data_IF_982908501583
#
_entry.id   IF_982908501583
#
_cell.length_a   1.000
_cell.length_b   1.000
_cell.length_c   1.000
_cell.angle_alpha   90.00
_cell.angle_beta   90.00
_cell.angle_gamma   90.00
#
_symmetry.space_group_name_H-M   'P 1'
#
loop_
_entity.id
_entity.type
_entity.pdbx_description
1 polymer ?
#
# COMPACT_ATOMS: atom_id res chain seq x y z
N UNK A 1 19.45 -3.50 17.46
CA UNK A 1 19.45 -3.36 16.22
C UNK A 1 20.86 -3.36 15.59
N UNK A 2 21.35 -3.79 14.56
CA UNK A 2 22.50 -3.91 14.77
C UNK A 2 22.89 -2.76 13.30
N UNK A 3 24.17 -2.34 13.48
CA UNK A 3 24.57 -0.81 12.76
C UNK A 3 24.15 -0.89 11.79
N UNK A 4 24.58 -2.13 10.62
CA UNK A 4 24.36 -1.95 9.49
C UNK A 4 22.72 -2.12 8.97
N UNK A 5 21.67 -2.43 9.48
CA UNK A 5 20.29 -2.48 9.44
C UNK A 5 20.11 -1.21 9.82
N UNK A 6 20.52 -0.37 10.78
CA UNK A 6 20.06 1.00 10.92
C UNK A 6 20.62 1.74 9.58
N UNK A 7 21.55 1.54 9.07
CA UNK A 7 22.26 2.25 7.94
C UNK A 7 21.28 1.93 6.73
N UNK A 8 21.02 0.83 6.54
CA UNK A 8 19.73 0.48 5.42
C UNK A 8 18.87 0.91 4.81
N UNK A 9 18.49 1.08 6.47
CA UNK A 9 17.05 1.94 6.58
C UNK A 9 17.13 3.50 6.57
N UNK A 10 17.96 3.92 6.63
CA UNK A 10 18.01 5.52 6.38
C UNK A 10 19.66 6.51 5.35
N UNK A 11 18.78 5.23 3.73
CA UNK A 11 19.28 5.45 2.92
C UNK A 11 18.62 6.86 1.94
N UNK A 12 18.94 7.93 1.25
CA UNK A 12 18.19 8.68 0.37
C UNK A 12 18.04 8.18 -0.43
N UNK A 13 16.56 7.93 -1.12
CA UNK A 13 16.54 7.37 -2.13
C UNK A 13 16.92 8.55 -3.16
N UNK A 14 16.44 9.59 -3.29
CA UNK A 14 15.90 10.92 -3.95
C UNK A 14 17.72 10.89 -5.00
N UNK A 15 18.51 10.60 -4.61
CA UNK A 15 19.68 10.66 -5.21
C UNK A 15 19.79 9.78 -6.41
N UNK A 16 19.15 8.52 -5.92
CA UNK A 16 19.09 7.34 -6.81
C UNK A 16 17.39 7.02 -7.58
N UNK A 17 17.00 7.93 -7.45
CA UNK A 17 15.65 7.88 -8.65
C UNK A 17 15.74 8.70 -9.57
N UNK A 18 15.02 8.50 -10.62
CA UNK A 18 14.95 9.25 -11.59
C UNK A 18 14.00 10.58 -11.09
N UNK A 19 14.92 11.75 -11.94
CA UNK A 19 13.66 13.24 -11.90
C UNK A 19 14.29 13.47 -10.45
N UNK A 20 15.32 12.82 -9.64
CA UNK A 20 15.84 13.78 -8.27
C UNK A 20 14.77 14.21 -7.43
N UNK A 21 14.69 15.13 -6.22
CA UNK A 21 13.97 15.93 -6.16
C UNK A 21 12.08 15.90 -6.88
N UNK A 22 12.37 16.32 -7.81
CA UNK A 22 10.69 16.51 -8.36
C UNK A 22 10.14 14.92 -8.75
N UNK A 23 10.82 13.94 -9.22
CA UNK A 23 10.55 12.08 -9.66
C UNK A 23 10.41 11.96 -8.11
N UNK A 24 11.12 12.50 -6.85
CA UNK A 24 10.63 11.76 -5.42
C UNK A 24 9.17 12.55 -5.42
N UNK A 25 9.04 13.88 -5.23
CA UNK A 25 7.66 14.66 -4.99
C UNK A 25 6.73 14.35 -5.92
N UNK A 26 6.62 13.72 -6.95
CA UNK A 26 6.10 13.15 -7.93
C UNK A 26 5.44 11.86 -6.90
N UNK A 27 6.68 10.72 -7.12
CA UNK A 27 6.26 9.51 -6.17
C UNK A 27 5.53 9.70 -5.19
N UNK A 28 5.75 10.71 -4.05
CA UNK A 28 4.77 10.73 -3.25
C UNK A 28 3.34 10.80 -3.06
N UNK A 29 3.30 12.37 -4.22
CA UNK A 29 1.73 12.66 -4.39
C UNK A 29 1.28 11.49 -5.40
N UNK A 30 1.50 10.98 -6.07
CA UNK A 30 0.96 9.17 -6.46
C UNK A 30 0.62 8.64 -5.65
N UNK A 31 1.15 8.17 -4.05
CA UNK A 31 1.39 7.07 -3.26
C UNK A 31 0.30 8.04 -2.31
N UNK A 32 -0.11 8.98 -2.34
CA UNK A 32 -1.03 9.68 -1.56
C UNK A 32 -2.68 9.53 -2.00
N UNK A 33 -1.90 10.49 -3.25
CA UNK A 33 -3.57 9.96 -3.95
C UNK A 33 -4.28 8.53 -4.19
N UNK A 34 -3.62 7.35 -3.79
CA UNK A 34 -4.54 6.31 -4.09
C UNK A 34 -5.58 6.21 -2.66
N UNK A 35 -5.55 7.22 -1.74
CA UNK A 35 -6.56 6.58 -0.90
C UNK A 35 -7.63 7.25 -1.62
N UNK A 36 -8.15 7.64 -3.02
CA UNK A 36 -9.29 7.84 -3.56
C UNK A 36 -9.59 6.86 -4.13
N UNK A 37 -8.57 5.33 -4.35
CA UNK A 37 -8.89 4.22 -4.98
C UNK A 37 -9.82 3.32 -4.31
N UNK A 38 -9.53 2.65 -2.93
CA UNK A 38 -10.81 2.05 -2.04
C UNK A 38 -12.53 2.52 -2.25
N UNK A 39 -12.26 4.59 -2.25
CA UNK A 39 -13.15 4.94 -2.17
C UNK A 39 -13.82 5.14 -3.18
N UNK A 40 -13.75 4.82 -4.12
CA UNK A 40 -14.23 4.63 -5.53
C UNK A 40 -14.55 2.85 -5.81
N UNK A 41 -13.53 2.39 -5.54
CA UNK A 41 -14.06 0.94 -5.43
C UNK A 41 -15.33 0.35 -4.93
N UNK A 42 -15.34 0.74 -3.22
CA UNK A 42 -16.33 0.20 -2.61
C UNK A 42 -17.83 1.35 -2.79
N UNK A 43 -17.82 2.48 -3.24
CA UNK A 43 -18.74 3.62 -3.80
C UNK A 43 -19.37 3.42 -4.78
N UNK A 44 -18.73 3.10 -5.93
CA UNK A 44 -18.90 2.88 -7.26
C UNK A 44 -18.48 2.41 -8.20
N UNK A 45 -17.82 1.66 -7.71
CA UNK A 45 -17.07 -0.39 -8.38
C UNK A 45 -18.22 -0.70 -9.38
N UNK A 46 -19.35 -0.94 -9.18
CA UNK A 46 -20.08 -1.67 -10.04
C UNK A 46 -20.87 -0.43 -11.03
N UNK A 47 -21.07 0.63 -10.82
CA UNK A 47 -20.59 1.84 -12.15
C UNK A 47 -19.96 1.81 -12.66
N UNK A 48 -18.48 1.78 -12.62
CA UNK A 48 -17.25 1.81 -13.14
C UNK A 48 -16.55 0.40 -13.98
N UNK A 49 -17.40 -0.84 -13.48
CA UNK A 49 -16.85 -2.20 -13.62
C UNK A 49 -17.97 -2.21 -15.24
N UNK A 50 -19.72 -1.68 -14.83
CA UNK A 50 -20.68 -1.93 -15.75
C UNK A 50 -20.09 -1.72 -17.09
N UNK A 51 -19.60 0.10 -17.32
CA UNK A 51 -18.99 0.43 -18.69
C UNK A 51 -18.15 -0.85 -19.03
N UNK A 52 -17.23 -1.97 -19.00
CA UNK A 52 -16.34 -3.13 -19.52
C UNK A 52 -17.85 -4.06 -19.40
N UNK A 53 -19.14 -3.84 -18.87
CA UNK A 53 -19.63 -5.00 -18.71
C UNK A 53 -19.07 -6.33 -17.71
N UNK A 54 -18.52 -5.64 -17.09
CA UNK A 54 -17.62 -6.75 -15.70
C UNK A 54 -18.59 -6.29 -14.62
N UNK A 55 -18.08 -7.86 -13.70
CA UNK A 55 -18.50 -7.41 -12.41
C UNK A 55 -17.20 -6.52 -11.55
N UNK A 56 -17.16 -6.05 -10.68
CA UNK A 56 -16.08 -5.27 -9.89
C UNK A 56 -14.81 -5.90 -9.71
N UNK A 57 -14.36 -7.40 -9.16
CA UNK A 57 -13.92 -8.15 -8.96
C UNK A 57 -12.78 -8.76 -10.74
N UNK A 58 -13.74 -8.74 -11.46
CA UNK A 58 -13.37 -8.92 -12.88
C UNK A 58 -12.64 -7.93 -12.87
N UNK A 59 -13.25 -6.80 -13.13
CA UNK A 59 -12.83 -5.57 -13.51
C UNK A 59 -11.46 -5.17 -12.61
N UNK A 60 -11.36 -5.18 -11.76
CA UNK A 60 -9.80 -5.64 -10.51
C UNK A 60 -8.86 -6.39 -11.21
N UNK A 61 -9.35 -7.46 -11.23
CA UNK A 61 -8.60 -8.10 -11.85
C UNK A 61 -8.01 -8.37 -13.22
N UNK A 62 -8.32 -8.08 -14.21
CA UNK A 62 -8.55 -6.83 -15.35
C UNK A 62 -6.96 -6.16 -15.07
N UNK A 63 -7.66 -5.16 -14.89
CA UNK A 63 -6.73 -4.08 -14.54
C UNK A 63 -5.10 -4.47 -13.24
N UNK A 64 -5.40 -5.13 -12.71
CA UNK A 64 -4.01 -6.26 -12.02
C UNK A 64 -3.65 -6.71 -13.36
N UNK A 65 -4.06 -8.21 -14.01
CA UNK A 65 -3.22 -8.67 -15.33
C UNK A 65 -2.29 -7.34 -16.07
N UNK A 66 -3.35 -6.59 -16.57
CA UNK A 66 -2.79 -5.60 -17.39
C UNK A 66 -1.55 -4.79 -16.75
N UNK A 67 -1.62 -4.33 -15.49
CA UNK A 67 -0.47 -3.65 -14.77
C UNK A 67 0.84 -4.79 -14.28
N UNK A 68 0.48 -6.05 -14.17
CA UNK A 68 1.48 -6.91 -14.81
C UNK A 68 2.61 -7.14 -15.89
N UNK A 69 1.42 -7.33 -17.04
CA UNK A 69 1.77 -7.33 -18.51
C UNK A 69 2.75 -6.10 -18.91
N UNK A 70 2.53 -5.12 -18.04
CA UNK A 70 2.90 -3.88 -18.46
C UNK A 70 4.35 -3.51 -17.94
N UNK A 71 4.34 -4.32 -16.48
CA UNK A 71 5.49 -4.84 -15.33
C UNK A 71 6.51 -5.75 -16.32
N UNK A 72 5.78 -6.62 -16.80
CA UNK A 72 6.74 -7.60 -17.50
C UNK A 72 7.37 -6.91 -19.13
N UNK A 73 6.87 -6.45 -19.83
CA UNK A 73 7.57 -5.73 -20.82
C UNK A 73 8.30 -4.47 -20.14
N UNK A 74 8.02 -3.76 -19.13
CA UNK A 74 8.99 -2.70 -18.70
C UNK A 74 10.25 -3.73 -18.11
N UNK A 75 9.99 -4.40 -17.51
CA UNK A 75 11.62 -5.30 -17.34
C UNK A 75 12.37 -5.93 -18.23
N UNK A 76 11.80 -6.34 -19.49
CA UNK A 76 12.45 -7.05 -20.75
C UNK A 76 13.27 -5.88 -21.50
N UNK A 77 11.97 -4.28 -21.20
CA UNK A 77 12.72 -3.38 -21.85
C UNK A 77 14.00 -2.62 -20.99
N UNK A 78 14.20 -3.02 -19.60
CA UNK A 78 15.11 -2.37 -18.86
C UNK A 78 14.21 -0.73 -18.11
N UNK A 79 13.48 -0.49 -19.00
CA UNK A 79 12.87 0.56 -18.61
C UNK A 79 12.42 1.58 -17.34
N UNK A 80 12.79 2.48 -17.05
CA UNK A 80 12.48 3.26 -15.29
C UNK A 80 12.14 4.53 -15.88
N UNK A 81 11.03 4.99 -14.91
CA UNK A 81 10.16 6.30 -15.10
C UNK A 81 10.86 6.94 -14.08
N UNK A 82 10.17 7.93 -14.39
CA UNK A 82 10.50 9.58 -13.72
C UNK A 82 9.25 8.70 -12.43
N UNK A 83 10.55 9.09 -11.05
CA UNK A 83 9.51 8.41 -10.04
C UNK A 83 10.33 7.09 -9.46
N UNK A 84 10.82 6.30 -10.66
CA UNK A 84 11.37 5.16 -10.04
C UNK A 84 12.53 5.00 -9.50
N UNK A 85 13.35 4.00 -9.10
CA UNK A 85 14.59 4.05 -8.79
C UNK A 85 15.24 3.38 -9.47
N UNK A 86 16.69 3.64 -10.05
CA UNK A 86 17.67 3.01 -10.90
C UNK A 86 17.90 1.44 -10.66
N UNK A 87 17.33 1.23 -9.52
CA UNK A 87 17.52 -0.90 -9.45
C UNK A 87 15.84 -1.53 -10.26
N UNK A 88 15.32 -0.41 -10.20
CA UNK A 88 13.81 -1.23 -10.84
C UNK A 88 13.73 -1.48 -11.94
N UNK A 89 15.08 -1.28 -12.71
CA UNK A 89 15.32 -1.58 -14.01
C UNK A 89 15.23 -3.31 -14.10
N UNK A 90 15.44 -3.84 -13.07
CA UNK A 90 15.79 -5.26 -13.36
C UNK A 90 14.84 -6.07 -12.31
N UNK A 91 14.43 -5.54 -11.44
CA UNK A 91 13.17 -6.18 -10.16
C UNK A 91 11.79 -5.56 -10.39
N UNK A 92 10.66 -6.09 -10.09
CA UNK A 92 9.33 -5.92 -9.92
C UNK A 92 9.61 -4.23 -9.61
N UNK A 93 8.61 -3.45 -9.58
CA UNK A 93 8.71 -2.33 -9.35
C UNK A 93 7.77 -2.24 -8.58
N UNK A 94 8.29 -1.12 -7.38
CA UNK A 94 7.24 -0.52 -6.13
C UNK A 94 6.24 -0.72 -6.65
N UNK A 95 5.68 0.60 -7.71
CA UNK A 95 4.11 0.19 -8.16
C UNK A 95 3.06 -1.02 -8.68
N UNK A 96 4.21 -1.90 -9.13
CA UNK A 96 3.39 -3.10 -9.84
C UNK A 96 3.14 -3.93 -8.62
N UNK A 97 4.03 -3.48 -7.59
CA UNK A 97 3.97 -4.60 -5.89
C UNK A 97 2.78 -4.34 -5.33
N UNK A 98 2.70 -2.46 -5.28
CA UNK A 98 1.08 -1.80 -4.52
C UNK A 98 0.07 -2.46 -5.69
N UNK A 99 0.28 -1.98 -6.68
CA UNK A 99 -1.00 -2.28 -7.16
C UNK A 99 -1.47 -4.38 -7.03
N UNK A 100 -0.64 -4.91 -7.22
CA UNK A 100 -0.85 -6.05 -6.70
C UNK A 100 -1.77 -6.43 -5.57
N UNK A 101 -1.13 -5.49 -4.70
CA UNK A 101 -1.38 -6.04 -3.23
C UNK A 101 -2.32 -4.99 -3.15
N UNK A 102 -2.78 -4.18 -3.65
CA UNK A 102 -4.25 -3.35 -3.43
C UNK A 102 -5.23 -4.51 -4.16
N UNK A 103 -5.14 -4.57 -5.20
CA UNK A 103 -5.90 -6.11 -5.96
C UNK A 103 -6.19 -7.18 -5.30
N UNK A 104 -5.27 -7.53 -4.84
CA UNK A 104 -5.33 -8.80 -3.84
C UNK A 104 -6.41 -8.16 -2.71
N UNK A 105 -6.11 -7.14 -2.15
CA UNK A 105 -7.56 -6.39 -0.93
C UNK A 105 -8.98 -6.51 -1.63
N UNK A 106 -8.90 -6.14 -2.67
CA UNK A 106 -10.55 -6.24 -3.01
C UNK A 106 -10.77 -7.50 -3.79
N UNK A 107 -10.09 -8.27 -3.94
CA UNK A 107 -10.48 -9.83 -4.30
C UNK A 107 -10.35 -10.92 -3.22
N UNK A 108 -9.64 -10.81 -2.47
CA UNK A 108 -10.07 -11.23 -1.11
C UNK A 108 -10.88 -10.42 0.01
N UNK A 109 -11.31 -9.40 0.19
CA UNK A 109 -12.27 -8.60 1.13
C UNK A 109 -13.05 -7.42 0.55
N UNK A 110 -13.93 -8.26 -0.66
CA UNK A 110 -14.41 -7.11 -1.45
C UNK A 110 -15.82 -6.88 -1.02
N UNK A 111 -16.12 -7.29 0.59
CA UNK A 111 -17.48 -7.06 1.31
C UNK A 111 -18.36 -7.21 0.39
N UNK A 112 -19.12 -8.54 0.14
CA UNK A 112 -20.52 -8.74 0.02
C UNK A 112 -21.62 -8.20 -0.60
N UNK A 113 -21.83 -6.67 -0.41
CA UNK A 113 -23.37 -6.30 -0.55
C UNK A 113 -22.57 -4.58 -2.00
N UNK A 114 -21.08 -3.88 -1.90
CA UNK A 114 -20.76 -2.97 -2.33
C UNK A 114 -21.93 -1.15 -1.61
N UNK A 115 -22.58 -1.99 -0.56
CA UNK A 115 -23.21 -0.54 0.23
C UNK A 115 -22.66 0.56 0.94
N UNK A 116 -22.10 1.09 -0.46
CA UNK A 116 -20.98 2.13 0.08
C UNK A 116 -19.85 1.74 0.76
N UNK A 117 -19.12 3.09 1.13
CA UNK A 117 -17.93 2.82 1.78
C UNK A 117 -17.86 2.44 3.25
N UNK A 118 -19.13 1.69 3.70
CA UNK A 118 -19.22 0.42 4.50
C UNK A 118 -18.72 -1.07 4.84
N UNK A 119 -19.08 -1.17 3.32
CA UNK A 119 -18.20 -2.67 2.25
C UNK A 119 -17.12 -2.38 2.56
N UNK A 120 -15.91 -1.36 2.92
CA UNK A 120 -14.89 -1.12 2.83
C UNK A 120 -14.59 -1.38 4.21
N UNK A 121 -15.06 -1.86 5.24
CA UNK A 121 -14.90 -1.75 6.81
C UNK A 121 -13.42 -2.27 6.68
N UNK A 122 -12.65 -3.16 5.73
CA UNK A 122 -11.38 -3.79 6.21
C UNK A 122 -10.01 -3.72 5.11
N UNK A 123 -10.58 -3.41 3.36
CA UNK A 123 -9.70 -2.44 2.94
C UNK A 123 -9.70 -1.49 2.81
N UNK A 124 -10.48 -0.81 3.14
CA UNK A 124 -9.95 1.09 3.19
C UNK A 124 -9.06 1.08 4.23
N UNK A 125 -8.78 0.84 5.50
CA UNK A 125 -7.71 1.16 6.10
C UNK A 125 -6.69 0.40 6.22
N UNK A 126 -6.53 -1.07 5.53
CA UNK A 126 -5.31 -1.46 4.82
C UNK A 126 -4.83 -0.83 3.76
N UNK A 127 -5.45 -0.21 3.12
CA UNK A 127 -4.77 0.42 1.43
C UNK A 127 -4.66 1.97 2.21
N UNK A 128 -5.04 2.33 2.88
CA UNK A 128 -4.61 4.01 3.73
C UNK A 128 -3.77 3.42 4.55
N UNK A 129 -3.32 2.29 5.34
CA UNK A 129 -1.89 2.24 5.62
C UNK A 129 -1.05 2.48 4.97
N UNK A 130 -1.10 1.63 3.75
CA UNK A 130 -0.15 1.68 2.65
C UNK A 130 0.02 3.33 2.09
N UNK A 131 -1.49 4.09 1.93
CA UNK A 131 -1.07 5.31 1.00
C UNK A 131 -0.39 6.97 2.40
N UNK A 132 -0.53 6.30 3.04
CA UNK A 132 -0.57 7.61 4.28
C UNK A 132 1.05 7.41 5.39
N UNK A 133 0.69 6.10 5.81
CA UNK A 133 1.87 5.56 6.76
C UNK A 133 3.49 5.14 5.98
N UNK A 134 3.59 5.15 4.83
CA UNK A 134 4.29 4.89 4.13
C UNK A 134 5.09 5.69 3.48
N UNK A 135 4.77 6.94 3.06
CA UNK A 135 4.72 8.38 2.80
C UNK A 135 5.93 9.03 4.13
N UNK A 136 4.84 8.97 4.96
CA UNK A 136 4.92 9.41 6.48
C UNK A 136 6.21 9.02 7.46
N UNK A 137 6.54 7.75 7.09
CA UNK A 137 7.03 7.15 7.60
C UNK A 137 8.73 6.74 7.10
N UNK A 138 8.88 6.69 5.67
CA UNK A 138 10.10 7.09 4.32
C UNK A 138 10.40 8.63 4.70
N UNK A 139 9.58 9.57 4.77
CA UNK A 139 10.04 10.98 5.15
C UNK A 139 10.76 11.20 6.68
N UNK A 140 10.57 10.47 7.18
CA UNK A 140 11.07 10.54 8.68
C UNK A 140 12.45 9.59 8.65
N UNK A 141 12.43 8.46 8.02
CA UNK A 141 13.64 7.86 7.35
C UNK A 141 14.75 8.75 7.15
N UNK A 142 14.26 9.16 6.22
CA UNK A 142 15.07 10.29 4.99
C UNK A 142 15.32 11.44 5.66
N UNK A 143 14.85 12.25 6.44
CA UNK A 143 14.92 13.63 7.05
C UNK A 143 15.83 13.54 7.98
N UNK A 144 15.19 12.69 8.83
CA UNK A 144 15.72 12.45 10.02
C UNK A 144 16.95 11.63 10.86
N UNK A 145 16.91 10.56 9.72
CA UNK A 145 17.50 8.83 9.74
C UNK A 145 17.30 8.54 10.86
N UNK A 146 15.85 8.71 11.87
CA UNK A 146 15.86 8.03 13.34
C UNK A 146 14.48 6.98 12.86
N UNK A 147 14.83 5.69 13.25
CA UNK A 147 14.19 4.66 12.65
C UNK A 147 12.95 4.29 13.96
N UNK A 148 13.41 4.90 15.12
CA UNK A 148 12.40 4.80 16.36
C UNK A 148 11.36 5.71 15.99
N UNK A 149 12.15 7.25 15.77
CA UNK A 149 10.77 7.85 15.55
C UNK A 149 9.79 7.93 14.36
N UNK A 150 9.94 7.16 13.24
CA UNK A 150 9.76 7.12 12.22
C UNK A 150 8.33 5.58 12.64
N UNK A 151 8.76 4.55 13.92
CA UNK A 151 8.09 4.05 13.97
C UNK A 151 7.02 4.53 15.04
N UNK A 152 7.60 5.27 15.78
CA UNK A 152 7.02 6.03 16.62
C UNK A 152 5.74 6.70 15.92
N UNK A 153 5.82 7.75 15.17
CA UNK A 153 4.85 8.38 13.90
C UNK A 153 4.21 7.48 13.05
N UNK A 154 4.69 6.60 12.64
CA UNK A 154 4.11 5.54 11.80
C UNK A 154 2.96 4.95 12.56
N UNK A 155 3.32 4.15 13.68
CA UNK A 155 2.12 3.33 15.02
C UNK A 155 0.98 4.52 15.03
N UNK A 156 1.59 6.51 15.88
CA UNK A 156 0.32 6.69 15.71
C UNK A 156 -0.52 7.23 14.50
N UNK A 157 -0.14 7.55 13.70
CA UNK A 157 -0.61 7.63 12.21
C UNK A 157 -1.58 5.90 11.60
N UNK A 158 -1.17 5.03 12.19
CA UNK A 158 -1.37 4.09 11.53
C UNK A 158 -2.88 3.67 12.77
N UNK A 159 -2.72 4.24 13.76
CA UNK A 159 -3.76 3.82 14.97
C UNK A 159 -4.93 4.96 14.37
N UNK A 160 -4.63 5.90 14.19
CA UNK A 160 -5.44 7.09 13.77
C UNK A 160 -6.41 6.55 12.67
N UNK A 161 -5.85 6.09 11.94
CA UNK A 161 -6.49 5.47 10.24
C UNK A 161 -7.55 4.32 10.90
N UNK A 162 -6.71 3.47 11.32
CA UNK A 162 -7.41 2.17 11.95
C UNK A 162 -8.60 2.63 13.29
N UNK A 163 -8.15 3.12 14.01
CA UNK A 163 -9.47 3.28 14.88
C UNK A 163 -10.70 4.91 14.22
N UNK A 164 -10.02 5.37 13.47
CA UNK A 164 -10.54 6.24 12.59
C UNK A 164 -11.75 5.94 11.84
N UNK A 165 -11.62 4.64 10.89
CA UNK A 165 -12.58 3.91 10.21
C UNK A 165 -12.94 3.02 11.16
N UNK A 166 -12.92 2.35 12.27
CA UNK A 166 -13.75 1.98 13.44
C UNK A 166 -14.59 2.91 13.98
N UNK A 167 -14.94 4.00 13.67
CA UNK A 167 -15.67 5.44 13.77
C UNK A 167 -16.65 5.72 12.81
N UNK A 168 -15.81 5.41 11.94
CA UNK A 168 -16.47 6.08 10.35
C UNK A 168 -17.27 5.07 9.26
N UNK A 169 -16.50 3.65 9.55
CA UNK A 169 -17.62 2.73 8.70
C UNK A 169 -17.97 1.26 9.33
N UNK A 170 -17.47 1.50 10.65
CA UNK A 170 -17.49 0.67 10.97
C UNK A 170 -16.94 -0.98 11.77
N UNK A 171 -15.44 -0.67 11.22
CA UNK A 171 -14.24 -1.53 11.07
C UNK A 171 -14.47 -2.40 12.56
N UNK A 172 -14.26 -3.37 12.62
CA UNK A 172 -14.09 -3.90 14.12
C UNK A 172 -13.05 -3.32 14.84
N UNK A 173 -13.30 -3.25 16.44
CA UNK A 173 -12.14 -2.57 17.24
C UNK A 173 -10.97 -3.44 17.57
N UNK A 174 -11.39 -4.48 17.29
CA UNK A 174 -10.30 -5.52 17.88
C UNK A 174 -9.13 -6.19 17.03
N UNK A 175 -9.98 -5.78 15.41
CA UNK A 175 -8.90 -6.07 14.13
C UNK A 175 -8.39 -4.58 14.11
N UNK A 176 -8.84 -3.11 14.54
CA UNK A 176 -8.51 -2.56 14.32
C UNK A 176 -7.30 -1.89 15.34
N UNK A 177 -7.03 -2.65 16.46
CA UNK A 177 -6.29 -2.43 17.03
C UNK A 177 -5.28 -3.55 17.00
N UNK A 178 -4.90 -4.73 16.50
CA UNK A 178 -4.18 -5.39 16.27
C UNK A 178 -3.42 -5.53 15.06
N UNK A 179 -4.26 -4.80 14.01
CA UNK A 179 -3.39 -4.23 12.56
C UNK A 179 -3.03 -3.57 12.16
N UNK A 180 -3.04 -2.08 13.17
CA UNK A 180 -2.48 -0.85 13.02
C UNK A 180 -1.12 -0.96 13.02
N UNK A 181 -0.55 -1.87 14.28
CA UNK A 181 1.07 -1.97 15.01
C UNK A 181 1.71 -3.40 13.35
N UNK A 182 0.58 -4.08 12.89
CA UNK A 182 0.91 -4.86 11.73
C UNK A 182 1.24 -3.96 10.31
N UNK A 183 0.42 -3.04 10.20
CA UNK A 183 0.87 -2.26 8.80
C UNK A 183 2.28 -1.74 9.16
N UNK A 184 2.47 -1.27 10.44
CA UNK A 184 4.10 -0.63 10.22
C UNK A 184 4.90 -1.35 10.90
N UNK A 185 4.34 -2.75 11.29
CA UNK A 185 5.75 -3.75 11.13
C UNK A 185 5.45 -4.35 9.53
N UNK A 186 5.25 -4.32 8.05
CA UNK A 186 5.29 -4.35 7.19
C UNK A 186 6.26 -3.67 6.64
N UNK A 187 6.34 -2.28 6.71
CA UNK A 187 7.52 -1.33 6.70
C UNK A 187 8.79 -1.21 6.84
N UNK A 188 9.08 -2.31 8.11
CA UNK A 188 10.42 -2.35 8.97
C UNK A 188 11.32 -3.48 7.88
N UNK A 189 10.74 -4.49 7.29
CA UNK A 189 12.03 -5.72 7.23
C UNK A 189 12.07 -4.87 5.52
N UNK A 190 13.50 -4.97 5.74
CA UNK A 190 13.99 -5.14 4.10
C UNK A 190 14.00 -6.43 3.04
N UNK A 191 12.96 -6.78 2.71
CA UNK A 191 12.86 -8.21 1.99
C UNK A 191 13.53 -7.75 0.85
N UNK A 192 14.57 -8.56 0.61
CA UNK A 192 15.13 -8.59 -0.71
C UNK A 192 14.25 -8.58 -2.01
N UNK A 193 13.38 -9.58 -1.80
CA UNK A 193 13.07 -9.54 -2.99
C UNK A 193 11.23 -9.29 -2.96
N UNK A 194 10.92 -8.52 -2.26
CA UNK A 194 8.99 -8.17 -1.90
C UNK A 194 9.09 -6.30 -2.14
N UNK A 195 9.19 -5.85 -2.34
CA UNK A 195 8.89 -3.83 -1.98
C UNK A 195 7.71 -3.67 -0.66
N UNK A 196 8.18 -2.65 -0.06
CA UNK A 196 7.35 -2.44 1.40
C UNK A 196 5.99 -1.80 1.30
N UNK A 197 6.09 -1.56 0.05
CA UNK A 197 4.66 -1.25 -0.62
C UNK A 197 3.68 -2.48 -0.38
N UNK A 198 3.90 -3.87 -0.96
CA UNK A 198 3.43 -5.29 -0.37
C UNK A 198 3.33 -6.02 0.51
N UNK A 199 4.56 -5.21 1.37
CA UNK A 199 4.45 -5.99 2.76
C UNK A 199 3.23 -5.27 3.84
N UNK A 200 3.34 -4.04 3.45
CA UNK A 200 2.43 -2.92 4.09
C UNK A 200 1.07 -3.48 3.98
N UNK A 201 1.01 -4.34 3.03
CA UNK A 201 -0.55 -4.30 2.78
C UNK A 201 -0.88 -6.05 2.85
N UNK A 202 -0.21 -6.67 2.50
CA UNK A 202 -0.15 -8.19 2.55
C UNK A 202 0.26 -8.78 3.80
N UNK A 203 0.92 -8.11 4.43
CA UNK A 203 1.02 -8.90 6.39
C UNK A 203 0.04 -8.43 7.09
N UNK A 204 -0.68 -7.28 7.45
CA UNK A 204 -1.83 -6.87 7.53
C UNK A 204 -3.16 -7.61 7.00
N UNK A 205 -3.44 -8.11 5.93
CA UNK A 205 -4.33 -8.56 5.32
C UNK A 205 -4.49 -10.28 5.48
N UNK A 206 -3.09 -10.84 5.27
CA UNK A 206 -3.13 -12.25 6.11
C UNK A 206 -3.53 -12.33 7.75
N UNK A 207 -2.80 -11.39 8.53
CA UNK A 207 -3.65 -11.80 9.47
C UNK A 207 -4.99 -11.41 9.77
N UNK A 208 -5.60 -10.41 9.31
CA UNK A 208 -6.63 -10.14 9.09
C UNK A 208 -7.97 -11.29 8.85
N UNK A 209 -6.83 -12.49 7.75
CA UNK A 209 -7.49 -13.64 7.36
C UNK A 209 -7.71 -14.59 8.29
N UNK A 210 -6.50 -14.63 9.42
CA UNK A 210 -6.40 -15.42 10.43
C UNK A 210 -7.64 -14.64 11.45
N UNK A 211 -7.74 -13.94 11.63
CA UNK A 211 -8.33 -13.34 12.47
C UNK A 211 -10.06 -13.08 11.85
N UNK A 212 -10.69 -12.86 10.84
CA UNK A 212 -12.07 -13.17 10.52
C UNK A 212 -12.83 -13.77 10.75
N UNK A 213 -12.57 -15.49 11.48
CA UNK A 213 -13.32 -16.36 12.12
C UNK A 213 -14.08 -15.85 13.36
N UNK A 214 -13.06 -14.57 14.02
CA UNK A 214 -12.72 -14.23 15.50
C UNK A 214 -13.94 -13.50 15.89
N UNK A 215 -14.17 -12.52 14.42
CA UNK A 215 -14.58 -11.43 14.29
C UNK A 215 -16.70 -11.64 13.81
#
# INVERSE_FOLDING_TARGET
MDEKTANSLTIDHVSHSIGGFSGHAFRRMTHISMFIIPLLYYQSGVEIASYFNLQPQQFVSLVCITILLIEAVRLKSGLVIIGQREYESNQISALAWGALSVSLVFLIVPEQNYDGLKSGMYGIPLIFGLTFVDPLMGEIKRQKKDIKMAITVGLFCSYFIWLGCSLWIETPLMISIILAPLTVLGEIPQVKYIDDNATMILFPLAALMILLPFV
#
